data_IF_068419641770
#
_entry.id   IF_068419641770
#
_cell.length_a   1.000
_cell.length_b   1.000
_cell.length_c   1.000
_cell.angle_alpha   90.00
_cell.angle_beta   90.00
_cell.angle_gamma   90.00
#
_symmetry.space_group_name_H-M   'P 1'
#
loop_
_entity.id
_entity.type
_entity.pdbx_description
1 polymer ?
#
# COMPACT_ATOMS: atom_id res chain seq x y z
N UNK A 1 -1.44 30.78 7.98
CA UNK A 1 -1.35 29.34 7.15
C UNK A 1 -1.99 28.91 8.18
N UNK A 2 -3.06 27.98 7.07
CA UNK A 2 -3.88 26.57 7.82
C UNK A 2 -3.16 25.50 7.62
N UNK A 3 -3.69 24.97 8.45
CA UNK A 3 -2.94 23.45 9.41
C UNK A 3 -3.15 22.54 7.87
N UNK A 4 -2.44 21.51 7.94
CA UNK A 4 -3.36 20.20 6.30
C UNK A 4 -4.67 20.10 6.94
N UNK A 5 -4.87 19.79 8.09
CA UNK A 5 -6.45 19.58 9.04
C UNK A 5 -7.14 20.05 8.45
N UNK A 6 -7.23 21.44 8.43
CA UNK A 6 -8.02 22.45 8.07
C UNK A 6 -7.97 22.85 6.85
N UNK A 7 -7.14 22.54 5.64
CA UNK A 7 -7.23 22.52 4.32
C UNK A 7 -8.08 21.29 3.91
N UNK A 8 -7.73 20.15 4.68
CA UNK A 8 -8.32 19.22 3.91
C UNK A 8 -10.31 19.38 4.57
N UNK A 9 -10.58 19.47 5.71
CA UNK A 9 -12.30 20.33 5.84
C UNK A 9 -12.34 20.90 4.71
N UNK A 10 -11.60 21.95 4.62
CA UNK A 10 -12.20 23.01 3.10
C UNK A 10 -12.05 22.18 1.50
N UNK A 11 -11.61 21.53 1.71
CA UNK A 11 -11.98 20.25 0.40
C UNK A 11 -12.71 19.02 0.53
N UNK A 12 -13.87 19.00 1.44
CA UNK A 12 -15.17 18.29 1.63
C UNK A 12 -14.59 16.99 2.26
N UNK A 13 -13.26 16.78 3.18
CA UNK A 13 -12.76 15.69 3.44
C UNK A 13 -12.52 15.25 2.86
N UNK A 14 -11.39 15.23 2.02
CA UNK A 14 -10.83 14.01 0.83
C UNK A 14 -11.19 12.51 0.96
N UNK A 15 -10.86 11.66 0.39
CA UNK A 15 -10.05 10.48 1.05
C UNK A 15 -8.87 10.82 1.01
N UNK A 16 -7.91 10.14 1.36
CA UNK A 16 -6.53 10.23 1.75
C UNK A 16 -6.22 8.65 1.48
N UNK A 17 -5.66 8.58 0.34
CA UNK A 17 -4.94 7.59 -0.43
C UNK A 17 -3.30 7.40 0.24
N UNK A 18 -2.86 5.73 0.84
CA UNK A 18 -1.57 5.69 1.15
C UNK A 18 -0.90 4.63 0.53
N UNK A 19 -0.23 4.78 -0.50
CA UNK A 19 0.79 3.55 -1.15
C UNK A 19 1.82 2.40 -0.05
N UNK A 20 1.82 1.41 -0.24
CA UNK A 20 2.44 0.36 0.81
C UNK A 20 3.50 0.04 0.33
N UNK A 21 3.82 -0.27 -1.42
CA UNK A 21 4.97 -0.41 -1.51
C UNK A 21 6.19 0.66 -1.69
N UNK A 22 7.49 0.89 -1.31
CA UNK A 22 8.08 1.71 -1.64
C UNK A 22 7.84 2.81 -0.65
N UNK A 23 6.47 3.17 0.24
CA UNK A 23 6.17 3.69 1.29
C UNK A 23 6.14 3.70 2.76
N UNK A 24 5.65 2.50 2.81
CA UNK A 24 5.72 2.22 4.59
C UNK A 24 6.02 0.38 4.42
N UNK A 25 6.02 -0.28 3.39
CA UNK A 25 6.88 -1.88 2.68
C UNK A 25 7.87 -1.67 2.20
N UNK A 26 9.48 -1.80 2.86
CA UNK A 26 10.80 -2.51 1.83
C UNK A 26 10.60 -3.37 0.83
N UNK A 27 10.18 -3.74 -0.21
CA UNK A 27 9.97 -4.52 -1.08
C UNK A 27 11.42 -4.44 -1.94
N UNK A 28 11.88 -3.41 -2.51
CA UNK A 28 13.16 -3.40 -3.19
C UNK A 28 14.49 -3.74 -2.17
N UNK A 29 14.37 -3.44 -0.61
CA UNK A 29 15.39 -3.84 0.14
C UNK A 29 15.29 -5.44 0.64
N UNK A 30 13.89 -6.18 0.33
CA UNK A 30 13.91 -7.72 0.37
C UNK A 30 14.37 -8.36 -1.12
N UNK A 31 13.63 -7.82 -1.95
CA UNK A 31 13.88 -8.21 -3.46
C UNK A 31 15.59 -8.12 -4.17
N UNK A 32 16.07 -7.37 -3.44
CA UNK A 32 17.32 -7.14 -3.53
C UNK A 32 18.21 -8.14 -3.06
N UNK A 33 17.80 -8.24 -1.59
CA UNK A 33 18.55 -9.20 -0.59
C UNK A 33 18.48 -10.61 -0.90
N UNK A 34 17.66 -10.94 -1.89
CA UNK A 34 17.48 -12.58 -2.56
C UNK A 34 17.71 -12.39 -4.07
N UNK A 35 18.05 -11.41 -5.15
CA UNK A 35 18.23 -11.75 -6.34
C UNK A 35 19.86 -10.95 -6.23
N UNK A 36 20.40 -10.25 -4.93
CA UNK A 36 21.69 -9.63 -5.69
C UNK A 36 21.64 -8.24 -6.10
N UNK A 37 20.72 -8.20 -7.08
CA UNK A 37 21.10 -6.80 -7.82
C UNK A 37 19.00 -5.99 -8.02
N UNK A 38 18.72 -4.80 -8.02
CA UNK A 38 17.48 -4.33 -8.60
C UNK A 38 16.57 -5.39 -8.98
N UNK A 39 15.25 -5.61 -8.13
CA UNK A 39 14.52 -5.81 -8.86
C UNK A 39 13.96 -5.44 -10.42
N UNK A 40 13.86 -5.93 -11.12
CA UNK A 40 12.84 -5.93 -12.46
C UNK A 40 11.99 -6.73 -12.90
N UNK A 41 10.72 -6.49 -14.09
CA UNK A 41 9.53 -7.27 -14.02
C UNK A 41 10.30 -8.39 -14.42
N UNK A 42 11.24 -8.57 -15.05
CA UNK A 42 11.50 -10.42 -14.71
C UNK A 42 11.78 -11.76 -13.63
N UNK A 43 11.77 -10.46 -12.83
CA UNK A 43 12.60 -11.55 -11.98
C UNK A 43 11.49 -11.81 -10.94
N UNK A 44 9.95 -11.73 -11.36
CA UNK A 44 9.01 -12.14 -10.50
C UNK A 44 8.61 -13.60 -10.36
N UNK A 45 9.08 -14.48 -10.73
CA UNK A 45 9.23 -15.74 -10.47
C UNK A 45 11.07 -16.41 -9.90
N UNK A 46 11.57 -14.73 -9.51
CA UNK A 46 12.97 -15.31 -8.85
C UNK A 46 12.72 -15.04 -7.47
N UNK A 47 11.88 -14.60 -6.94
CA UNK A 47 11.41 -13.97 -5.78
C UNK A 47 10.00 -14.86 -4.92
N UNK A 48 10.14 -15.19 -3.84
CA UNK A 48 9.29 -16.32 -2.92
C UNK A 48 7.86 -15.65 -3.00
N UNK A 49 6.81 -16.99 -3.06
CA UNK A 49 5.38 -16.79 -3.13
C UNK A 49 4.90 -15.72 -2.03
N UNK A 50 5.64 -15.66 -1.24
CA UNK A 50 5.08 -15.02 0.34
C UNK A 50 5.61 -13.87 0.17
N UNK A 51 6.64 -13.50 -0.61
CA UNK A 51 7.39 -12.06 -0.60
C UNK A 51 6.37 -10.58 0.42
N UNK A 52 5.18 -10.70 -0.28
CA UNK A 52 4.73 -9.38 0.38
C UNK A 52 3.63 -9.48 1.69
N UNK A 53 4.42 -10.95 2.46
CA UNK A 53 4.26 -10.98 3.56
C UNK A 53 5.09 -11.04 4.63
N UNK A 54 6.64 -11.50 3.85
CA UNK A 54 7.97 -10.76 4.44
C UNK A 54 8.66 -9.64 4.31
N UNK A 55 8.36 -8.87 4.36
CA UNK A 55 8.79 -7.23 4.11
C UNK A 55 8.94 -6.57 5.59
N UNK A 56 10.17 -5.77 5.47
CA UNK A 56 10.53 -5.38 6.39
C UNK A 56 9.16 -3.29 6.20
N UNK A 57 9.25 -2.84 7.04
CA UNK A 57 9.15 -1.46 6.82
C UNK A 57 10.42 -0.82 6.74
N UNK A 58 9.41 0.26 5.67
CA UNK A 58 10.84 1.55 5.36
C UNK A 58 10.93 2.53 6.83
N UNK A 59 12.17 2.16 6.59
CA UNK A 59 12.95 3.22 7.73
C UNK A 59 12.32 4.39 8.35
N UNK A 60 11.42 5.24 7.51
CA UNK A 60 10.49 6.61 7.98
C UNK A 60 9.11 5.81 8.05
N UNK A 61 8.70 4.54 8.10
CA UNK A 61 7.37 3.96 7.71
C UNK A 61 6.66 4.59 8.93
N UNK A 62 6.78 4.43 10.46
CA UNK A 62 6.16 4.77 11.41
C UNK A 62 6.16 6.25 11.78
N UNK A 63 7.21 7.33 11.39
CA UNK A 63 7.28 8.18 11.09
C UNK A 63 5.75 8.90 10.30
N UNK A 64 5.53 8.19 9.28
CA UNK A 64 4.92 8.80 8.10
C UNK A 64 3.20 8.27 8.62
N UNK A 65 3.40 7.08 8.87
CA UNK A 65 2.09 6.83 9.78
C UNK A 65 1.69 7.05 11.08
N UNK A 66 2.24 7.44 12.15
CA UNK A 66 1.75 8.19 12.94
C UNK A 66 1.06 9.75 12.48
N UNK A 67 2.05 10.02 11.61
CA UNK A 67 1.24 11.59 10.56
C UNK A 67 -0.11 11.52 10.67
N UNK A 68 -0.35 10.08 9.50
CA UNK A 68 -1.11 10.09 8.59
C UNK A 68 -2.46 9.54 8.68
N UNK A 69 -2.39 9.24 10.13
CA UNK A 69 -2.95 7.68 10.62
C UNK A 69 -4.60 8.49 11.04
N UNK A 70 -4.20 9.80 11.15
CA UNK A 70 -5.49 10.82 12.03
C UNK A 70 -6.40 10.74 10.72
N UNK A 71 -5.81 11.11 9.97
CA UNK A 71 -6.64 11.58 8.10
C UNK A 71 -7.96 10.16 8.38
N UNK A 72 -7.31 9.18 8.72
CA UNK A 72 -8.24 7.95 8.51
C UNK A 72 -7.55 7.48 7.01
N UNK A 73 -6.35 7.05 6.60
CA UNK A 73 -6.62 6.87 4.87
C UNK A 73 -6.78 5.47 4.83
N UNK A 74 -6.97 5.14 3.13
CA UNK A 74 -7.41 3.74 2.83
C UNK A 74 -6.12 3.80 2.29
N UNK A 75 -5.27 2.76 2.48
CA UNK A 75 -4.18 1.99 1.95
C UNK A 75 -4.79 1.23 0.32
N UNK A 76 -4.11 2.41 -0.74
CA UNK A 76 -4.01 1.64 -2.20
C UNK A 76 -3.35 1.30 -2.49
N UNK A 77 -3.09 0.08 -2.93
CA UNK A 77 -2.03 -1.06 -3.17
C UNK A 77 -2.38 -2.08 -4.65
N UNK A 78 -1.55 -2.50 -5.42
CA UNK A 78 -1.50 -2.29 -6.44
C UNK A 78 -0.66 -4.02 -6.41
N UNK A 79 -1.59 -5.50 -6.74
CA UNK A 79 -0.87 -6.52 -7.44
C UNK A 79 -0.45 -7.28 -8.34
N UNK A 80 0.63 -7.99 -7.98
CA UNK A 80 1.58 -8.75 -9.43
C UNK A 80 0.04 -8.84 -10.48
N UNK A 81 0.24 -8.86 -11.93
CA UNK A 81 -0.16 -9.42 -12.47
C UNK A 81 -0.43 -10.77 -12.21
N UNK A 82 -1.71 -10.99 -12.67
CA UNK A 82 -2.38 -12.58 -12.81
C UNK A 82 -1.20 -13.93 -13.22
N UNK A 83 -0.92 -13.56 -14.12
CA UNK A 83 0.29 -14.01 -14.89
C UNK A 83 1.64 -14.13 -14.42
N UNK A 84 1.65 -13.77 -12.97
CA UNK A 84 2.91 -14.00 -12.32
C UNK A 84 2.77 -15.38 -11.16
N UNK A 85 1.35 -15.53 -11.50
CA UNK A 85 1.48 -16.97 -10.80
C UNK A 85 0.91 -17.03 -9.37
N UNK A 86 1.34 -17.96 -8.10
CA UNK A 86 1.04 -17.68 -6.78
C UNK A 86 1.28 -16.91 -6.38
N UNK A 87 2.70 -16.20 -6.36
CA UNK A 87 2.59 -14.57 -5.59
C UNK A 87 1.57 -13.30 -6.25
N UNK A 88 0.98 -13.48 -7.00
CA UNK A 88 -0.06 -12.63 -7.68
C UNK A 88 -1.02 -13.31 -6.84
N UNK A 89 -1.43 -14.21 -6.79
CA UNK A 89 -2.79 -15.14 -5.95
C UNK A 89 -3.10 -14.60 -4.45
N UNK A 90 -1.41 -14.79 -3.91
CA UNK A 90 -1.40 -14.60 -2.41
C UNK A 90 -1.07 -13.11 -2.18
N UNK A 91 -0.77 -12.34 -3.08
CA UNK A 91 -0.55 -10.91 -2.72
C UNK A 91 -1.52 -9.98 -2.02
N UNK A 92 -2.69 -10.47 -2.80
CA UNK A 92 -4.09 -9.30 -1.58
C UNK A 92 -3.99 -10.03 -0.29
N UNK A 93 -4.27 -10.71 0.25
CA UNK A 93 -4.16 -11.80 1.41
C UNK A 93 -3.18 -10.96 2.49
N UNK A 94 -1.66 -11.34 1.75
CA UNK A 94 -0.81 -11.12 2.64
C UNK A 94 -0.24 -9.53 2.75
N UNK A 95 -0.55 -8.70 1.81
CA UNK A 95 -0.95 -7.50 1.97
C UNK A 95 -1.50 -6.87 3.14
N UNK A 96 -2.76 -7.37 3.11
CA UNK A 96 -3.59 -7.15 4.23
C UNK A 96 -3.22 -7.52 5.46
N UNK A 97 -2.61 -8.46 5.32
CA UNK A 97 -2.00 -9.22 7.05
C UNK A 97 -0.74 -8.34 7.17
N UNK A 98 -0.40 -8.01 6.27
CA UNK A 98 1.02 -7.41 6.74
C UNK A 98 0.82 -5.98 6.89
N UNK A 99 -0.70 -5.00 6.51
CA UNK A 99 -0.65 -3.69 7.35
C UNK A 99 -1.62 -3.73 8.30
N UNK A 100 -2.03 -5.32 8.96
CA UNK A 100 -2.75 -5.69 10.09
C UNK A 100 -1.89 -5.34 10.84
N UNK A 101 -1.02 -6.71 10.45
CA UNK A 101 0.41 -7.00 11.56
C UNK A 101 1.09 -5.27 12.03
N UNK A 102 1.43 -4.95 10.91
CA UNK A 102 2.64 -3.82 11.21
C UNK A 102 1.65 -2.73 11.49
N UNK A 103 0.62 -1.97 11.33
CA UNK A 103 0.23 -0.93 11.53
C UNK A 103 -1.21 -0.92 11.91
N UNK A 104 -1.84 -1.72 12.56
CA UNK A 104 -3.31 -2.52 12.78
C UNK A 104 -4.30 -1.98 11.73
N UNK A 105 -4.30 -1.83 10.30
CA UNK A 105 -5.15 -1.15 9.73
C UNK A 105 -5.51 -2.78 9.19
N UNK A 106 -7.27 -2.63 9.43
CA UNK A 106 -8.18 -3.02 9.08
C UNK A 106 -8.10 -3.69 7.71
N UNK A 107 -9.09 -4.69 7.19
CA UNK A 107 -9.10 -5.15 5.89
C UNK A 107 -10.07 -4.14 5.33
N UNK A 108 -11.23 -4.41 5.94
CA UNK A 108 -11.58 -2.74 5.41
C UNK A 108 -11.57 -1.63 4.49
N UNK A 109 -10.52 -1.36 4.77
CA UNK A 109 -9.43 0.43 4.95
C UNK A 109 -8.31 0.05 4.01
N UNK A 110 -7.89 -1.29 3.38
CA UNK A 110 -7.58 -1.50 2.42
C UNK A 110 -7.82 -1.74 1.03
N UNK A 111 -7.36 -1.64 -0.09
CA UNK A 111 -7.75 -2.01 -1.73
C UNK A 111 -6.68 -2.15 -2.32
N UNK A 112 -6.52 -3.57 -2.64
CA UNK A 112 -5.72 -4.04 -3.58
C UNK A 112 -6.45 -4.50 -4.77
N UNK A 113 -5.82 -3.41 -5.77
CA UNK A 113 -6.48 -3.71 -7.07
C UNK A 113 -5.10 -3.99 -8.14
N UNK A 114 -5.85 -3.66 -9.39
CA UNK A 114 -4.75 -4.19 -10.72
C UNK A 114 -4.10 -2.93 -10.76
N UNK A 115 -2.91 -2.94 -11.50
CA UNK A 115 -1.80 -1.63 -11.75
C UNK A 115 -2.68 -0.59 -12.17
N UNK A 116 -3.57 -0.85 -13.50
CA UNK A 116 -3.52 -0.13 -14.42
C UNK A 116 -5.06 0.80 -13.39
N UNK A 117 -6.00 0.04 -12.89
CA UNK A 117 -7.29 0.54 -12.05
C UNK A 117 -6.76 1.49 -10.62
N UNK A 118 -5.40 1.31 -10.30
CA UNK A 118 -5.00 1.97 -9.32
C UNK A 118 -4.91 3.79 -8.97
N UNK A 119 -4.97 4.68 -10.01
CA UNK A 119 -4.77 5.87 -10.51
C UNK A 119 -6.44 6.13 -10.37
N UNK A 120 -7.00 5.60 -11.67
CA UNK A 120 -8.16 5.96 -11.42
C UNK A 120 -9.30 5.36 -10.73
N UNK A 121 -8.85 4.57 -9.66
CA UNK A 121 -9.43 4.25 -8.20
C UNK A 121 -9.66 5.63 -7.35
N UNK A 122 -8.38 5.75 -7.27
CA UNK A 122 -8.26 7.21 -6.40
C UNK A 122 -8.53 8.71 -6.99
N UNK A 123 -9.12 8.21 -8.30
CA UNK A 123 -9.34 10.08 -9.20
C UNK A 123 -10.62 9.56 -9.15
N UNK A 124 -11.85 8.53 -9.17
CA UNK A 124 -12.58 8.17 -9.01
C UNK A 124 -13.64 8.44 -7.86
N UNK A 125 -12.88 8.55 -7.16
CA UNK A 125 -13.33 8.87 -5.30
C UNK A 125 -14.43 7.23 -4.95
N UNK A 126 -14.17 6.06 -5.67
CA UNK A 126 -15.07 5.53 -5.23
C UNK A 126 -14.97 5.39 -3.67
N UNK A 127 -14.07 5.50 -3.18
CA UNK A 127 -13.94 5.30 -1.67
C UNK A 127 -14.53 5.93 -0.61
N UNK A 128 -14.53 7.67 -1.18
CA UNK A 128 -15.39 8.70 -0.65
C UNK A 128 -16.31 9.02 0.50
N UNK A 129 -15.74 8.75 1.91
CA UNK A 129 -16.57 8.93 3.14
C UNK A 129 -17.36 9.85 3.60
N UNK A 130 -18.41 9.58 3.64
CA UNK A 130 -19.16 10.82 4.39
C UNK A 130 -18.68 11.65 5.29
N UNK A 131 -18.70 12.86 5.27
CA UNK A 131 -18.56 13.54 6.35
C UNK A 131 -18.66 13.29 7.78
N UNK A 132 -18.19 13.12 8.63
CA UNK A 132 -18.41 13.48 9.85
C UNK A 132 -18.23 14.13 10.67
#
# INVERSE_FOLDING_TARGET
MKSFKQHLVEFDNPQIYCDMDGVVADFLKFTRNILGTKFKDRFWEDIPEDTFAQLDKMPDADVLWGYIKQFHPIMLTAAPRESRGLIAKRAPQDKIRWMKKNFGVSARDMRVVKRQDKKKFAKDGRDKRPNV
#
